data_IF_378607795382
#
_entry.id   IF_378607795382
#
_cell.length_a   1.000
_cell.length_b   1.000
_cell.length_c   1.000
_cell.angle_alpha   90.00
_cell.angle_beta   90.00
_cell.angle_gamma   90.00
#
_symmetry.space_group_name_H-M   'P 1'
#
loop_
_entity.id
_entity.type
_entity.pdbx_description
1 polymer ?
#
# COMPACT_ATOMS: atom_id res chain seq x y z
N UNK A 1 3.30 26.51 -8.23
CA UNK A 1 1.98 26.16 -9.04
C UNK A 1 1.23 24.90 -8.54
N UNK A 2 0.11 24.60 -8.70
CA UNK A 2 -0.40 23.28 -7.97
C UNK A 2 -1.53 23.13 -9.08
N UNK A 3 -1.11 21.61 -9.42
CA UNK A 3 -2.22 21.17 -10.40
C UNK A 3 -3.79 20.14 -9.58
N UNK A 4 -4.79 20.48 -10.16
CA UNK A 4 -5.84 20.13 -9.07
C UNK A 4 -6.02 18.51 -10.33
N UNK A 5 -6.31 17.65 -9.91
CA UNK A 5 -6.98 16.89 -10.74
C UNK A 5 -7.61 15.52 -10.23
N UNK A 6 -8.66 15.21 -10.83
CA UNK A 6 -9.30 14.54 -10.73
C UNK A 6 -9.60 13.36 -11.30
N UNK A 7 -9.72 12.29 -9.96
CA UNK A 7 -9.87 10.69 -10.84
C UNK A 7 -11.59 10.40 -9.75
N UNK A 8 -12.16 9.72 -10.74
CA UNK A 8 -13.30 9.47 -10.92
C UNK A 8 -14.45 8.13 -11.42
N UNK A 9 -14.76 7.60 -11.29
CA UNK A 9 -15.82 6.57 -11.98
C UNK A 9 -16.98 7.19 -12.94
N UNK A 10 -17.46 7.00 -13.82
CA UNK A 10 -18.62 6.88 -14.60
C UNK A 10 -18.80 6.19 -15.69
N UNK A 11 -19.84 5.21 -15.14
CA UNK A 11 -20.14 4.48 -15.41
C UNK A 11 -19.25 2.99 -15.06
N UNK A 12 -18.88 3.01 -13.96
CA UNK A 12 -17.61 1.89 -13.63
C UNK A 12 -16.36 2.23 -14.70
N UNK A 13 -16.03 3.17 -15.48
CA UNK A 13 -14.65 3.63 -15.70
C UNK A 13 -14.62 4.41 -15.24
N UNK A 14 -13.48 4.14 -15.05
CA UNK A 14 -11.91 5.16 -14.54
C UNK A 14 -11.78 6.72 -15.16
N UNK A 15 -11.93 7.67 -15.25
CA UNK A 15 -11.52 8.28 -15.62
C UNK A 15 -10.72 9.48 -14.87
N UNK A 16 -9.64 10.33 -15.53
CA UNK A 16 -8.82 11.64 -14.65
C UNK A 16 -9.19 12.84 -15.24
N UNK A 17 -8.89 13.55 -15.15
CA UNK A 17 -9.46 15.11 -15.48
C UNK A 17 -8.58 16.40 -15.06
N UNK A 18 -8.17 17.17 -15.79
CA UNK A 18 -7.41 18.18 -14.91
C UNK A 18 -8.54 19.36 -14.56
N UNK A 19 -8.76 19.38 -13.23
CA UNK A 19 -9.56 21.06 -12.75
C UNK A 19 -9.24 22.13 -13.38
N UNK A 20 -8.23 22.00 -12.79
CA UNK A 20 -7.14 23.74 -12.63
C UNK A 20 -5.84 23.33 -12.24
N UNK A 21 -5.09 24.48 -12.66
CA UNK A 21 -4.18 24.54 -12.36
C UNK A 21 -4.02 26.05 -11.31
N UNK A 22 -3.41 25.96 -10.41
CA UNK A 22 -3.55 27.19 -9.21
C UNK A 22 -2.04 27.68 -9.04
N UNK A 23 -1.93 29.21 -8.71
CA UNK A 23 -0.65 29.42 -7.66
C UNK A 23 -1.52 29.38 -6.08
N UNK A 24 -0.49 28.85 -5.23
CA UNK A 24 -0.58 28.73 -4.04
C UNK A 24 -0.37 30.21 -2.97
N UNK A 25 -1.16 30.69 -2.00
CA UNK A 25 -0.75 31.46 -1.59
C UNK A 25 0.06 31.47 -0.58
N UNK A 26 0.10 30.23 -0.18
CA UNK A 26 0.79 29.66 1.32
C UNK A 26 1.19 27.98 1.16
N UNK A 27 2.24 27.81 2.01
CA UNK A 27 3.06 26.46 1.67
C UNK A 27 2.16 25.65 2.90
N UNK A 28 1.08 26.54 3.44
CA UNK A 28 0.63 25.92 4.73
C UNK A 28 -0.35 24.82 4.64
N UNK A 29 -0.39 24.19 5.33
CA UNK A 29 -1.38 22.60 4.90
C UNK A 29 -3.38 23.30 5.41
N UNK A 30 -3.48 24.35 5.90
CA UNK A 30 -4.61 24.88 5.92
C UNK A 30 -5.05 25.73 4.84
N UNK A 31 -4.09 26.51 4.30
CA UNK A 31 -4.38 27.22 3.06
C UNK A 31 -4.83 26.63 2.46
N UNK A 32 -3.87 25.54 1.39
CA UNK A 32 -3.85 24.75 0.98
C UNK A 32 -5.01 23.96 0.92
N UNK A 33 -5.54 23.25 2.26
CA UNK A 33 -6.61 22.88 2.02
C UNK A 33 -8.09 23.47 2.13
N UNK A 34 -8.20 24.64 2.21
CA UNK A 34 -8.86 25.56 1.82
C UNK A 34 -9.47 25.74 0.46
N UNK A 35 -8.17 26.44 -0.30
CA UNK A 35 -8.00 26.78 -1.67
C UNK A 35 -8.33 25.39 -2.47
N UNK A 36 -8.00 24.08 -2.04
CA UNK A 36 -8.44 22.83 -2.46
C UNK A 36 -10.37 22.98 -3.19
N UNK A 37 -10.63 22.97 -1.88
CA UNK A 37 -12.42 23.11 -1.13
C UNK A 37 -12.93 23.98 -1.95
N UNK A 38 -12.39 25.06 -1.75
CA UNK A 38 -13.39 26.42 -2.37
C UNK A 38 -12.95 26.31 -3.96
N UNK A 39 -11.65 25.59 -4.43
CA UNK A 39 -11.86 24.94 -5.99
C UNK A 39 -13.00 24.25 -6.49
N UNK A 40 -13.13 23.33 -5.79
CA UNK A 40 -13.92 22.27 -5.84
C UNK A 40 -15.73 23.05 -6.04
N UNK A 41 -15.55 23.28 -4.81
CA UNK A 41 -17.13 24.20 -4.58
C UNK A 41 -17.02 25.60 -6.17
N UNK A 42 -16.30 26.19 -6.26
CA UNK A 42 -16.58 26.72 -6.99
C UNK A 42 -16.60 26.09 -9.10
N UNK A 43 -16.82 24.93 -9.31
CA UNK A 43 -16.79 24.40 -10.41
C UNK A 43 -17.91 23.42 -9.96
N UNK A 44 -18.55 24.15 -8.96
CA UNK A 44 -19.89 22.78 -8.93
C UNK A 44 -19.52 21.41 -8.34
N UNK A 45 -18.08 21.27 -8.07
CA UNK A 45 -18.07 20.09 -7.00
C UNK A 45 -18.71 19.77 -6.32
N UNK A 46 -19.30 18.53 -6.14
CA UNK A 46 -20.26 18.41 -4.78
C UNK A 46 -18.82 17.56 -3.70
N UNK A 47 -18.35 18.32 -2.54
CA UNK A 47 -17.27 18.01 -1.73
C UNK A 47 -18.16 16.59 -0.71
N UNK A 48 -19.17 16.20 -0.96
CA UNK A 48 -19.74 15.32 -0.31
C UNK A 48 -19.25 14.71 -0.72
N UNK A 49 -18.97 13.98 -1.99
CA UNK A 49 -18.61 12.65 -2.73
C UNK A 49 -16.89 12.65 -2.85
N UNK A 50 -16.12 13.21 -1.97
CA UNK A 50 -14.80 12.78 -2.32
C UNK A 50 -14.43 11.66 -1.20
N UNK A 51 -13.67 10.68 -1.70
CA UNK A 51 -13.57 9.68 -1.13
C UNK A 51 -12.12 9.41 -0.74
N UNK A 52 -11.23 10.04 -1.28
CA UNK A 52 -9.73 9.83 -0.73
C UNK A 52 -9.19 11.07 -1.56
N UNK A 53 -8.00 11.56 -1.18
CA UNK A 53 -7.03 12.12 -1.51
C UNK A 53 -5.54 11.94 -1.80
N UNK A 54 -4.67 12.70 -2.48
CA UNK A 54 -3.82 12.08 -3.24
C UNK A 54 -2.79 12.82 -3.31
N UNK A 55 -1.80 13.35 -3.08
CA UNK A 55 -0.09 13.94 -2.71
C UNK A 55 1.23 13.63 -2.13
N UNK A 56 1.96 14.49 -2.59
CA UNK A 56 3.57 13.90 -2.28
C UNK A 56 3.75 13.86 -0.47
N UNK A 57 4.53 13.49 0.20
CA UNK A 57 5.00 13.00 1.53
C UNK A 57 5.20 14.58 2.11
N UNK A 58 5.44 15.42 1.81
CA UNK A 58 5.65 16.66 2.35
C UNK A 58 4.99 17.07 3.67
N UNK A 59 5.46 17.31 4.54
CA UNK A 59 4.93 17.41 6.19
C UNK A 59 3.63 18.89 6.15
N UNK A 60 3.91 19.80 4.91
CA UNK A 60 2.67 20.37 4.86
C UNK A 60 1.26 19.75 3.88
N UNK A 61 1.12 18.46 3.85
CA UNK A 61 0.66 17.82 2.82
C UNK A 61 0.17 16.68 3.58
N UNK A 62 1.07 15.63 4.30
CA UNK A 62 0.75 14.34 4.83
C UNK A 62 1.13 14.16 6.48
N UNK A 63 1.07 15.64 7.26
CA UNK A 63 0.94 16.03 8.54
C UNK A 63 -0.50 15.73 9.44
N UNK A 64 -0.58 14.53 9.87
CA UNK A 64 -1.27 14.21 10.56
C UNK A 64 -2.08 15.07 11.74
N UNK A 65 -1.64 16.32 11.61
CA UNK A 65 -2.25 17.32 12.71
C UNK A 65 -2.69 18.23 12.05
N UNK A 66 -1.82 18.99 11.28
CA UNK A 66 -1.80 20.13 10.81
C UNK A 66 -1.43 20.46 9.05
N UNK A 67 -1.33 18.90 8.15
CA UNK A 67 -1.27 18.52 6.98
C UNK A 67 -2.56 18.70 5.87
N UNK A 68 -2.58 19.11 4.74
CA UNK A 68 -3.89 18.78 4.28
C UNK A 68 -4.33 17.65 4.30
N UNK A 69 -3.99 16.70 4.55
CA UNK A 69 -4.63 15.33 5.35
C UNK A 69 -5.87 15.21 5.84
N UNK A 70 -5.10 15.85 7.54
CA UNK A 70 -6.02 16.17 8.60
C UNK A 70 -7.35 17.49 8.22
N UNK A 71 -6.67 18.51 7.49
CA UNK A 71 -7.65 19.63 7.64
C UNK A 71 -8.68 19.55 6.52
N UNK A 72 -8.52 18.71 5.85
CA UNK A 72 -9.63 17.92 4.74
C UNK A 72 -10.64 17.26 5.49
N UNK A 73 -10.39 16.44 6.20
CA UNK A 73 -11.05 15.42 6.99
C UNK A 73 -11.73 16.06 8.07
N UNK A 74 -11.20 17.66 8.59
CA UNK A 74 -11.26 18.57 9.68
C UNK A 74 -12.61 18.81 9.02
N UNK A 75 -12.60 19.79 7.58
CA UNK A 75 -13.47 20.83 6.89
C UNK A 75 -14.63 19.73 6.77
N UNK A 76 -14.29 18.96 5.96
CA UNK A 76 -15.36 17.78 5.84
C UNK A 76 -16.16 17.29 6.81
N UNK A 77 -15.65 17.22 7.59
CA UNK A 77 -16.19 15.99 8.68
C UNK A 77 -16.06 14.32 8.70
N UNK A 78 -15.33 14.12 7.88
CA UNK A 78 -15.38 12.40 7.73
C UNK A 78 -13.81 12.14 7.42
N UNK A 79 -13.41 10.93 8.12
CA UNK A 79 -12.10 10.25 7.50
C UNK A 79 -12.14 10.45 6.13
N UNK A 80 -11.23 11.19 5.16
CA UNK A 80 -10.78 11.19 4.04
C UNK A 80 -9.66 10.48 3.83
N UNK A 81 -9.30 9.30 3.46
CA UNK A 81 -8.45 8.36 2.99
C UNK A 81 -7.39 9.06 1.91
N UNK A 82 -6.33 9.12 2.86
CA UNK A 82 -5.10 9.86 2.21
C UNK A 82 -4.02 8.56 1.79
N UNK A 83 -3.86 9.12 0.22
CA UNK A 83 -2.92 7.76 -0.53
C UNK A 83 -1.65 9.02 -0.80
N UNK A 84 -0.63 8.66 -0.33
CA UNK A 84 0.96 9.13 -0.27
C UNK A 84 1.11 8.81 -1.60
N UNK A 85 2.08 9.73 -2.60
CA UNK A 85 2.32 9.60 -3.74
C UNK A 85 3.48 8.31 -3.99
N UNK A 86 3.50 7.38 -4.28
CA UNK A 86 4.26 6.62 -4.63
C UNK A 86 5.41 7.27 -5.45
N UNK A 87 5.20 8.22 -6.57
CA UNK A 87 6.57 8.38 -7.35
C UNK A 87 7.32 9.27 -6.79
N UNK A 88 6.59 9.94 -5.55
CA UNK A 88 8.10 10.73 -4.56
C UNK A 88 8.18 9.81 -3.50
N UNK A 89 7.55 8.55 -2.87
CA UNK A 89 8.29 8.20 -2.28
C UNK A 89 9.49 6.77 -2.93
N UNK A 90 9.21 6.51 -4.27
CA UNK A 90 10.57 6.24 -4.90
C UNK A 90 11.64 6.94 -5.45
N UNK A 91 11.47 8.26 -5.49
CA UNK A 91 12.45 8.96 -6.33
C UNK A 91 12.98 9.50 -4.88
N UNK A 92 12.44 9.52 -3.55
CA UNK A 92 13.03 9.62 -2.32
C UNK A 92 14.14 8.64 -2.29
N UNK A 93 13.91 7.56 -2.16
CA UNK A 93 14.39 6.20 -2.05
C UNK A 93 15.43 6.29 -2.82
N UNK A 94 15.38 6.55 -4.25
CA UNK A 94 16.46 7.00 -5.20
C UNK A 94 17.37 7.74 -4.76
N UNK A 95 16.63 9.12 -4.47
CA UNK A 95 17.78 9.83 -3.89
C UNK A 95 18.70 10.08 -2.89
N UNK A 96 17.94 9.11 -1.58
CA UNK A 96 18.79 8.42 -0.56
C UNK A 96 19.64 7.12 -1.28
N UNK A 97 19.76 6.74 -1.97
CA UNK A 97 21.08 6.18 -2.47
C UNK A 97 21.46 6.50 -3.48
N UNK A 98 21.49 7.58 -3.78
CA UNK A 98 22.34 8.19 -4.28
C UNK A 98 22.85 9.63 -4.14
N UNK A 99 22.35 9.78 -3.19
CA UNK A 99 23.04 11.29 -2.27
C UNK A 99 24.25 10.16 -1.29
N UNK A 100 24.30 9.12 -1.51
CA UNK A 100 25.10 8.01 -0.48
C UNK A 100 26.26 9.05 0.09
N UNK A 101 26.20 9.88 0.84
CA UNK A 101 27.70 10.37 1.88
C UNK A 101 27.89 9.54 2.46
N UNK A 102 29.13 9.42 3.42
CA UNK A 102 29.59 8.54 4.11
C UNK A 102 29.36 8.20 5.87
N UNK A 103 28.34 9.64 5.90
CA UNK A 103 27.22 9.43 7.19
C UNK A 103 25.45 9.09 6.53
N UNK A 104 25.60 7.83 6.81
CA UNK A 104 24.31 7.13 6.47
C UNK A 104 23.26 7.68 7.72
N UNK A 105 22.87 8.10 8.07
CA UNK A 105 21.84 8.50 9.50
C UNK A 105 21.47 7.27 9.72
N UNK A 106 21.16 6.88 11.08
CA UNK A 106 20.77 5.13 11.43
C UNK A 106 19.68 5.21 11.16
N UNK A 107 18.60 6.18 11.29
CA UNK A 107 17.12 5.62 10.94
C UNK A 107 16.65 5.35 9.19
N UNK A 108 17.22 6.19 8.55
CA UNK A 108 18.25 5.49 6.59
C UNK A 108 18.43 4.01 6.72
N UNK A 109 19.79 4.19 6.77
CA UNK A 109 20.10 2.88 7.27
C UNK A 109 19.62 1.66 7.74
N UNK A 110 18.94 1.87 8.69
CA UNK A 110 17.83 0.69 9.52
C UNK A 110 16.79 0.30 8.47
N UNK A 111 15.98 1.55 8.40
CA UNK A 111 14.86 1.74 7.28
C UNK A 111 15.66 0.44 6.01
N UNK A 112 16.62 1.11 5.24
CA UNK A 112 17.36 0.21 3.92
C UNK A 112 17.62 -1.21 4.02
N UNK A 113 18.10 -1.64 5.41
CA UNK A 113 18.04 -2.89 5.70
C UNK A 113 17.36 -3.61 6.22
N UNK A 114 16.31 -2.96 6.82
CA UNK A 114 15.23 -3.65 6.92
C UNK A 114 14.40 -3.97 5.38
N UNK A 115 13.90 -3.33 5.11
CA UNK A 115 13.83 -3.34 3.96
C UNK A 115 14.40 -4.50 2.64
N UNK A 116 15.81 -4.49 2.68
CA UNK A 116 16.44 -5.45 1.95
C UNK A 116 16.13 -6.70 2.74
N UNK A 117 16.49 -6.72 3.98
CA UNK A 117 16.41 -7.96 4.47
C UNK A 117 14.85 -8.65 4.23
N UNK A 118 13.76 -7.89 4.23
CA UNK A 118 12.58 -8.44 3.93
C UNK A 118 12.21 -8.86 2.33
N UNK A 119 13.01 -8.05 1.61
CA UNK A 119 12.83 -7.97 -0.01
C UNK A 119 13.76 -10.06 -0.28
N UNK A 120 15.06 -9.60 0.20
CA UNK A 120 15.56 -11.42 0.26
C UNK A 120 14.92 -12.07 1.33
N UNK A 121 13.96 -12.15 1.96
CA UNK A 121 13.36 -13.07 3.02
C UNK A 121 13.19 -14.57 2.10
N UNK A 122 13.19 -15.58 2.39
CA UNK A 122 12.20 -16.45 2.08
C UNK A 122 11.12 -16.37 1.76
N UNK A 123 10.08 -15.82 3.23
CA UNK A 123 8.72 -15.84 2.92
C UNK A 123 8.36 -14.87 2.01
N UNK A 124 9.28 -13.71 1.78
CA UNK A 124 8.73 -12.89 0.49
C UNK A 124 9.03 -13.80 -0.56
N UNK A 125 10.25 -14.48 -1.16
CA UNK A 125 10.22 -15.01 -2.16
C UNK A 125 9.36 -16.00 -2.76
N UNK A 126 9.36 -16.75 -1.61
CA UNK A 126 8.03 -17.79 -1.99
C UNK A 126 6.13 -17.06 -2.19
N UNK A 127 6.05 -16.22 -1.44
CA UNK A 127 4.48 -15.07 -1.62
C UNK A 127 5.08 -14.52 -3.46
N UNK A 128 5.65 -14.49 -3.90
CA UNK A 128 6.13 -13.65 -4.97
C UNK A 128 5.99 -14.66 -5.82
N UNK A 129 6.85 -15.72 -6.05
CA UNK A 129 6.09 -17.05 -6.81
C UNK A 129 4.91 -17.45 -7.01
N UNK A 130 4.18 -17.38 -5.60
CA UNK A 130 2.95 -17.50 -5.66
C UNK A 130 2.48 -16.59 -6.40
N UNK A 131 2.37 -15.25 -6.21
CA UNK A 131 1.22 -14.61 -6.61
C UNK A 131 1.59 -14.35 -8.40
N UNK A 132 2.94 -14.44 -8.66
CA UNK A 132 3.13 -14.55 -10.43
C UNK A 132 2.63 -15.72 -11.03
N UNK A 133 2.05 -16.74 -10.53
CA UNK A 133 1.42 -17.95 -11.21
C UNK A 133 -0.05 -17.41 -10.41
N UNK A 134 -0.45 -17.06 -9.52
CA UNK A 134 -1.75 -16.62 -9.21
C UNK A 134 -2.42 -15.36 -10.49
N UNK A 135 -1.53 -14.90 -10.06
CA UNK A 135 -1.86 -13.37 -11.48
C UNK A 135 -2.31 -13.64 -12.86
N UNK A 136 -1.10 -14.66 -13.27
CA UNK A 136 -1.50 -15.60 -14.92
C UNK A 136 -2.45 -16.07 -14.27
N UNK A 137 -2.96 -17.13 -13.82
CA UNK A 137 -4.05 -17.54 -13.90
C UNK A 137 -5.45 -16.80 -13.71
N UNK A 138 -5.64 -15.93 -13.23
CA UNK A 138 -6.67 -15.13 -12.96
C UNK A 138 -7.12 -13.60 -14.27
N UNK A 139 -5.28 -13.79 -14.48
CA UNK A 139 -5.30 -12.76 -15.77
C UNK A 139 -6.49 -12.56 -16.89
N UNK A 140 -6.71 -14.14 -17.30
CA UNK A 140 -7.85 -13.90 -18.62
C UNK A 140 -8.89 -13.22 -17.83
N UNK A 141 -9.64 -13.84 -17.04
CA UNK A 141 -10.50 -12.99 -15.95
C UNK A 141 -10.55 -11.78 -15.91
N UNK A 142 -9.50 -11.60 -15.05
CA UNK A 142 -9.54 -10.13 -14.54
C UNK A 142 -9.61 -9.33 -16.27
N UNK A 143 -9.39 -9.53 -17.22
CA UNK A 143 -8.92 -8.76 -18.59
C UNK A 143 -10.42 -8.53 -18.89
N UNK A 144 -10.93 -9.71 -19.19
CA UNK A 144 -12.22 -9.70 -19.34
C UNK A 144 -13.40 -9.10 -18.46
N UNK A 145 -13.32 -8.89 -17.14
CA UNK A 145 -14.57 -8.50 -16.39
C UNK A 145 -13.58 -6.77 -16.68
N UNK A 146 -12.42 -6.57 -17.20
CA UNK A 146 -12.32 -5.47 -17.75
C UNK A 146 -12.94 -4.59 -18.67
N UNK A 147 -13.50 -5.50 -19.49
CA UNK A 147 -13.82 -5.15 -20.78
C UNK A 147 -14.66 -4.31 -21.17
N UNK A 148 -14.94 -2.63 -22.02
CA UNK A 148 -16.24 -2.30 -21.59
C UNK A 148 -17.20 -2.75 -22.04
N UNK A 149 -17.40 -3.67 -22.73
CA UNK A 149 -18.48 -4.09 -22.89
C UNK A 149 -18.62 -5.55 -22.49
N UNK A 150 -18.97 -6.26 -21.97
CA UNK A 150 -18.80 -7.28 -21.26
C UNK A 150 -20.44 -8.08 -21.35
N UNK A 151 -19.75 -9.79 -21.96
CA UNK A 151 -20.32 -10.72 -22.42
C UNK A 151 -20.75 -11.56 -21.43
N UNK A 152 -21.99 -11.68 -20.15
CA UNK A 152 -22.24 -11.89 -18.86
C UNK A 152 -22.07 -13.44 -19.39
N UNK A 153 -22.33 -14.34 -20.72
CA UNK A 153 -22.16 -15.84 -20.70
C UNK A 153 -20.96 -16.30 -20.75
N UNK A 154 -20.19 -15.61 -21.65
CA UNK A 154 -18.11 -15.96 -21.71
C UNK A 154 -17.88 -15.67 -20.51
N UNK A 155 -17.76 -14.79 -19.59
CA UNK A 155 -17.48 -14.76 -18.22
C UNK A 155 -17.79 -15.24 -17.71
N UNK A 156 -18.97 -15.87 -17.11
CA UNK A 156 -19.48 -17.26 -16.80
C UNK A 156 -18.13 -18.61 -16.79
N UNK A 157 -18.33 -19.04 -18.42
CA UNK A 157 -17.54 -19.66 -18.83
C UNK A 157 -15.80 -19.33 -18.26
N UNK A 158 -15.65 -18.15 -18.22
CA UNK A 158 -13.93 -17.93 -18.18
C UNK A 158 -14.11 -17.93 -16.39
N UNK A 159 -15.06 -17.38 -15.83
CA UNK A 159 -15.22 -17.47 -14.51
C UNK A 159 -15.15 -18.95 -13.76
N UNK A 160 -15.77 -20.02 -14.28
CA UNK A 160 -15.66 -21.69 -13.66
C UNK A 160 -14.43 -21.88 -14.42
N UNK A 161 -13.48 -21.76 -15.78
CA UNK A 161 -12.25 -22.09 -15.83
C UNK A 161 -11.12 -21.56 -15.00
N UNK A 162 -11.90 -20.42 -14.52
CA UNK A 162 -10.39 -19.93 -13.39
C UNK A 162 -10.55 -20.63 -11.86
N UNK A 163 -11.49 -21.15 -11.68
CA UNK A 163 -11.99 -21.87 -10.33
C UNK A 163 -11.89 -23.05 -10.28
N UNK A 164 -12.11 -23.58 -12.11
CA UNK A 164 -11.45 -25.19 -11.60
C UNK A 164 -9.45 -24.87 -11.85
N UNK A 165 -8.77 -24.40 -12.83
CA UNK A 165 -7.75 -23.85 -12.53
C UNK A 165 -7.01 -23.54 -11.54
N UNK A 166 -7.86 -22.47 -10.42
CA UNK A 166 -7.20 -22.84 -9.36
C UNK A 166 -7.76 -23.62 -8.37
N UNK A 167 -8.50 -23.91 -8.12
CA UNK A 167 -8.62 -25.93 -7.14
C UNK A 167 -6.83 -27.02 -7.58
N UNK A 168 -7.36 -26.70 -9.44
CA UNK A 168 -6.16 -27.59 -9.45
C UNK A 168 -4.78 -26.74 -9.08
N UNK A 169 -4.29 -25.67 -9.11
CA UNK A 169 -3.37 -25.22 -8.48
C UNK A 169 -3.60 -25.44 -7.24
N UNK A 170 -4.28 -25.55 -6.30
CA UNK A 170 -4.42 -25.49 -5.11
C UNK A 170 -4.13 -27.00 -4.53
N UNK A 171 -4.44 -28.09 -5.16
CA UNK A 171 -4.48 -29.35 -5.21
C UNK A 171 -2.96 -30.12 -5.75
N UNK A 172 -2.11 -29.05 -6.13
CA UNK A 172 -0.87 -29.65 -7.16
C UNK A 172 0.60 -29.80 -6.19
N UNK A 173 0.49 -30.45 -5.19
CA UNK A 173 1.27 -30.60 -3.91
C UNK A 173 3.29 -30.33 -4.52
N UNK A 174 3.26 -31.36 -5.54
CA UNK A 174 4.10 -31.55 -6.79
C UNK A 174 5.11 -30.00 -7.15
N UNK A 175 4.28 -29.61 -7.85
CA UNK A 175 4.27 -28.02 -8.08
C UNK A 175 5.09 -27.16 -7.16
N UNK A 176 3.76 -27.18 -5.88
CA UNK A 176 4.07 -26.68 -4.73
C UNK A 176 5.33 -27.09 -4.16
N UNK A 177 5.89 -27.96 -3.89
CA UNK A 177 7.00 -28.38 -3.66
C UNK A 177 8.23 -27.84 -4.60
N UNK A 178 7.96 -27.73 -6.08
CA UNK A 178 9.13 -27.14 -6.84
C UNK A 178 9.46 -25.74 -6.45
N UNK A 179 7.99 -25.27 -6.45
CA UNK A 179 8.72 -23.37 -6.34
C UNK A 179 9.28 -23.57 -4.84
N UNK A 180 8.93 -24.47 -3.75
CA UNK A 180 9.77 -24.18 -2.52
C UNK A 180 11.33 -24.49 -2.50
N UNK A 181 11.61 -25.63 -2.92
CA UNK A 181 13.26 -25.63 -3.72
C UNK A 181 13.50 -24.56 -4.18
N UNK A 182 13.00 -24.17 -5.54
CA UNK A 182 13.09 -22.90 -6.04
C UNK A 182 13.79 -21.64 -4.86
N UNK A 183 12.71 -21.33 -4.44
CA UNK A 183 12.83 -20.55 -3.66
C UNK A 183 13.99 -20.48 -2.65
N UNK A 184 14.47 -21.70 -2.07
CA UNK A 184 15.33 -21.91 -1.48
C UNK A 184 16.92 -21.52 -2.05
N UNK A 185 16.91 -22.02 -3.32
CA UNK A 185 18.05 -21.69 -4.04
C UNK A 185 18.13 -20.68 -4.05
N UNK A 186 17.44 -19.41 -4.55
CA UNK A 186 17.28 -18.50 -4.88
C UNK A 186 17.48 -17.22 -3.77
N UNK A 187 16.97 -18.20 -2.25
CA UNK A 187 17.42 -17.34 -1.03
C UNK A 187 18.86 -17.58 -0.95
N UNK A 188 19.18 -18.64 -1.13
CA UNK A 188 20.79 -19.18 -0.64
C UNK A 188 22.24 -18.37 -1.70
N UNK A 189 21.75 -17.68 -2.54
CA UNK A 189 21.87 -17.11 -3.57
C UNK A 189 22.52 -15.62 -2.39
N UNK A 190 21.96 -15.30 -1.56
CA UNK A 190 21.96 -14.14 -0.50
C UNK A 190 22.50 -14.49 0.78
N UNK A 191 23.32 -15.50 0.80
CA UNK A 191 23.54 -16.19 1.84
C UNK A 191 22.07 -15.63 3.18
N UNK A 192 21.24 -16.38 2.49
CA UNK A 192 20.06 -16.02 3.87
C UNK A 192 19.76 -17.44 4.63
N UNK A 193 19.92 -17.73 6.02
CA UNK A 193 19.80 -18.38 6.82
C UNK A 193 18.17 -19.04 6.84
N UNK A 194 17.45 -19.58 5.98
CA UNK A 194 16.26 -19.86 6.11
C UNK A 194 15.67 -20.37 7.59
N UNK A 195 16.11 -21.43 8.43
CA UNK A 195 15.77 -21.55 9.26
C UNK A 195 16.41 -20.71 10.86
N UNK A 196 16.85 -20.00 10.58
CA UNK A 196 17.19 -19.11 11.54
C UNK A 196 15.96 -17.85 11.51
N UNK A 197 15.73 -17.42 10.23
CA UNK A 197 14.74 -16.63 9.79
C UNK A 197 13.09 -17.39 10.63
N UNK A 198 12.92 -18.57 10.22
CA UNK A 198 11.63 -19.12 10.58
C UNK A 198 11.94 -18.72 11.86
N UNK A 199 12.85 -19.27 13.27
CA UNK A 199 12.99 -19.28 14.12
C UNK A 199 12.44 -18.23 14.85
N UNK A 200 13.41 -16.66 14.71
CA UNK A 200 12.95 -15.45 14.55
C UNK A 200 11.37 -14.61 14.44
N UNK A 201 11.10 -15.76 13.70
CA UNK A 201 9.70 -14.79 12.85
C UNK A 201 8.80 -15.54 13.87
N UNK A 202 8.64 -17.13 14.49
CA UNK A 202 7.78 -17.78 15.04
C UNK A 202 8.04 -17.83 16.28
N UNK A 203 8.87 -17.22 16.72
CA UNK A 203 9.17 -17.78 18.12
C UNK A 203 8.17 -17.40 19.05
N UNK A 204 7.75 -18.23 20.36
CA UNK A 204 6.74 -18.03 21.18
C UNK A 204 7.40 -16.76 21.95
N UNK A 205 6.05 -15.39 22.14
CA UNK A 205 6.56 -14.31 22.72
C UNK A 205 6.32 -14.43 24.34
N UNK A 206 7.38 -14.46 24.55
CA UNK A 206 8.19 -14.18 26.13
C UNK A 206 6.91 -13.39 26.93
N UNK A 207 6.82 -13.99 27.88
CA UNK A 207 5.87 -13.28 28.93
C UNK A 207 6.74 -12.10 29.46
N UNK A 208 6.21 -10.82 29.44
CA UNK A 208 7.16 -9.60 30.04
C UNK A 208 7.38 -10.37 31.89
N UNK A 209 8.40 -10.27 32.27
CA UNK A 209 8.86 -10.28 33.41
C UNK A 209 8.82 -9.05 34.40
N UNK A 210 8.47 -7.92 33.68
CA UNK A 210 8.02 -6.81 34.07
C UNK A 210 6.13 -6.50 34.51
N UNK A 211 6.56 -6.98 36.38
CA UNK A 211 4.87 -6.63 36.36
C UNK A 211 4.83 -5.45 36.69
N UNK A 212 3.35 -5.32 35.39
CA UNK A 212 2.58 -3.39 35.55
C UNK A 212 2.18 -3.26 37.28
N UNK A 213 3.01 -2.66 37.79
CA UNK A 213 2.47 -2.24 39.01
C UNK A 213 1.57 -1.19 39.27
N UNK A 214 0.80 -0.77 37.95
CA UNK A 214 0.48 0.54 37.76
C UNK A 214 -1.11 0.98 38.26
N UNK A 215 -1.63 0.72 39.20
CA UNK A 215 -2.72 0.83 39.72
C UNK A 215 -3.93 1.68 38.79
N UNK A 216 -3.82 2.35 37.67
CA UNK A 216 -4.60 2.82 36.80
C UNK A 216 -4.65 2.11 35.85
N UNK A 217 -3.79 0.62 35.45
CA UNK A 217 -4.06 -0.65 34.42
C UNK A 217 -4.90 -1.80 34.99
N UNK A 218 -4.76 -1.67 36.36
CA UNK A 218 -5.50 -2.84 37.13
C UNK A 218 -6.84 -3.16 37.00
N UNK A 219 -6.86 -3.70 36.18
CA UNK A 219 -8.73 -5.28 35.59
C UNK A 219 -9.12 -5.58 37.20
N UNK A 220 -10.04 -5.24 37.98
CA UNK A 220 -10.53 -6.21 38.49
C UNK A 220 -11.20 -7.44 37.97
N UNK A 221 -10.48 -8.37 38.18
CA UNK A 221 -11.49 -9.75 37.63
C UNK A 221 -12.33 -10.00 38.83
N UNK A 222 -13.69 -9.89 38.27
CA UNK A 222 -14.84 -10.65 39.12
C UNK A 222 -15.30 -11.96 39.02
N UNK A 223 -14.80 -12.83 39.59
CA UNK A 223 -14.69 -14.01 39.53
C UNK A 223 -16.40 -14.58 39.54
#
# INVERSE_FOLDING_TARGET
>A
MYSIVLRFTKHFVVEERLLAVKELPSKVGVDIAHMLIDTLRKHGIDTSKIVGQCYDNAANMSGTYKGVQACISEVLKRDIIHIPCGAHTSNLAVKHACDYQDVVDKETANQATNLKNKLISFEFSLLLSFMVKLMRTTNGLTAHLQMKELDILTTFDIMCNTQKLLQMMRNDDVTLINIINECEKDVGLFDVNIDAEFTRLHRPRQRSRKIDMNPQSAVSLSR
#
